data_IF_913072064676
#
_entry.id   IF_913072064676
#
_cell.length_a   1.000
_cell.length_b   1.000
_cell.length_c   1.000
_cell.angle_alpha   90.00
_cell.angle_beta   90.00
_cell.angle_gamma   90.00
#
_symmetry.space_group_name_H-M   'P 1'
#
loop_
_entity.id
_entity.type
_entity.pdbx_description
1 polymer ?
#
# COMPACT_ATOMS: atom_id res chain seq x y z
N UNK A 1 19.16 -2.17 -13.81
CA UNK A 1 18.60 -3.09 -14.86
C UNK A 1 16.98 -3.30 -14.53
N UNK A 2 16.10 -2.66 -15.27
CA UNK A 2 14.66 -3.20 -14.78
C UNK A 2 14.39 -4.99 -14.96
N UNK A 3 14.28 -5.32 -14.02
CA UNK A 3 13.94 -6.83 -15.19
C UNK A 3 12.50 -6.67 -15.20
N UNK A 4 12.16 -7.46 -16.30
CA UNK A 4 11.10 -7.70 -16.90
C UNK A 4 10.05 -8.31 -15.78
N UNK A 5 8.83 -8.46 -15.88
CA UNK A 5 8.04 -9.07 -15.30
C UNK A 5 7.11 -10.34 -15.94
N UNK A 6 7.80 -11.55 -15.55
CA UNK A 6 7.19 -12.90 -15.99
C UNK A 6 5.56 -13.06 -15.80
N UNK A 7 4.92 -12.63 -16.76
CA UNK A 7 3.52 -13.06 -16.45
C UNK A 7 3.18 -14.40 -15.12
N UNK A 8 3.69 -15.63 -16.10
CA UNK A 8 3.76 -17.38 -16.11
C UNK A 8 4.31 -17.61 -14.53
N UNK A 9 5.29 -17.00 -14.24
CA UNK A 9 5.62 -17.19 -12.67
C UNK A 9 4.96 -16.76 -11.75
N UNK A 10 4.28 -15.84 -12.35
CA UNK A 10 2.89 -14.72 -11.07
C UNK A 10 1.41 -15.34 -11.12
N UNK A 11 1.41 -16.29 -12.17
CA UNK A 11 0.08 -16.66 -12.54
C UNK A 11 -0.59 -16.15 -13.06
N UNK A 12 -0.70 -14.46 -13.93
CA UNK A 12 -0.61 -14.00 -14.41
C UNK A 12 -1.36 -14.39 -16.01
N UNK A 13 -0.79 -14.72 -16.76
CA UNK A 13 -0.80 -14.44 -18.19
C UNK A 13 -1.98 -14.57 -18.57
N UNK A 14 -2.90 -15.82 -18.55
CA UNK A 14 -4.19 -15.91 -19.13
C UNK A 14 -4.92 -14.75 -18.15
N UNK A 15 -5.43 -14.23 -17.22
CA UNK A 15 -5.78 -13.13 -16.46
C UNK A 15 -5.25 -11.52 -17.42
N UNK A 16 -4.11 -11.50 -17.80
CA UNK A 16 -3.56 -10.11 -18.54
C UNK A 16 -4.16 -11.00 -19.85
N UNK A 17 -4.27 -12.09 -20.57
CA UNK A 17 -4.98 -12.08 -21.68
C UNK A 17 -6.33 -11.73 -21.48
N UNK A 18 -7.04 -12.02 -20.76
CA UNK A 18 -8.69 -11.55 -20.37
C UNK A 18 -8.63 -10.04 -20.35
N UNK A 19 -7.84 -9.40 -19.53
CA UNK A 19 -7.88 -7.98 -18.86
C UNK A 19 -7.84 -7.24 -20.27
N UNK A 20 -6.93 -7.41 -20.81
CA UNK A 20 -6.49 -6.64 -22.17
C UNK A 20 -7.96 -6.93 -23.14
N UNK A 21 -8.40 -8.07 -23.23
CA UNK A 21 -9.70 -8.25 -24.03
C UNK A 21 -10.71 -7.56 -23.56
N UNK A 22 -10.83 -7.23 -22.25
CA UNK A 22 -11.88 -5.93 -21.52
C UNK A 22 -11.45 -4.74 -21.50
N UNK A 23 -10.59 -4.63 -21.38
CA UNK A 23 -9.80 -3.11 -21.53
C UNK A 23 -10.09 -2.56 -22.97
N UNK A 24 -9.99 -3.26 -23.96
CA UNK A 24 -9.84 -2.62 -25.22
C UNK A 24 -11.53 -2.90 -25.91
N UNK A 25 -12.54 -3.13 -24.92
CA UNK A 25 -14.03 -3.07 -25.34
C UNK A 25 -14.20 -1.36 -24.69
N UNK A 26 -13.44 -1.02 -23.69
CA UNK A 26 -13.39 0.26 -23.14
C UNK A 26 -13.18 1.62 -23.48
N UNK A 27 -14.47 2.35 -24.14
CA UNK A 27 -14.22 4.04 -24.81
C UNK A 27 -13.85 5.06 -23.75
N UNK A 28 -13.43 4.88 -22.33
CA UNK A 28 -12.89 5.65 -21.56
C UNK A 28 -11.58 5.25 -21.00
N UNK A 29 -11.11 3.63 -21.98
CA UNK A 29 -9.79 3.70 -21.86
C UNK A 29 -9.21 4.17 -22.69
N UNK A 30 -9.68 3.91 -23.77
CA UNK A 30 -9.12 4.41 -25.31
C UNK A 30 -8.94 6.00 -24.71
N UNK A 31 -9.96 6.67 -24.15
CA UNK A 31 -9.88 8.05 -24.00
C UNK A 31 -8.89 8.29 -22.95
N UNK A 32 -8.33 7.46 -22.16
CA UNK A 32 -7.24 7.71 -21.26
C UNK A 32 -5.95 7.59 -21.49
N UNK A 33 -5.67 6.64 -22.74
CA UNK A 33 -4.42 6.72 -23.79
C UNK A 33 -3.87 7.73 -24.42
N UNK A 34 -5.42 8.11 -25.12
CA UNK A 34 -5.46 9.81 -25.96
C UNK A 34 -5.18 10.70 -24.97
N UNK A 35 -5.39 10.96 -23.86
CA UNK A 35 -4.73 11.94 -22.81
C UNK A 35 -3.63 12.13 -22.85
N UNK A 36 -2.62 11.44 -23.45
CA UNK A 36 -0.90 11.35 -22.85
C UNK A 36 -0.51 12.47 -24.25
N UNK A 37 -1.50 12.38 -25.27
CA UNK A 37 -1.45 13.63 -26.63
C UNK A 37 -1.69 14.98 -26.11
N UNK A 38 -2.72 15.08 -25.27
CA UNK A 38 -3.99 15.86 -25.41
C UNK A 38 -3.14 17.34 -24.10
N UNK A 39 -3.26 18.45 -24.41
CA UNK A 39 -3.24 19.25 -23.51
C UNK A 39 -4.37 19.36 -22.58
N UNK A 40 -5.23 18.68 -22.45
CA UNK A 40 -6.53 18.30 -21.83
C UNK A 40 -6.94 17.25 -21.08
N UNK A 41 -7.30 17.46 -20.05
CA UNK A 41 -8.07 15.99 -19.58
C UNK A 41 -9.44 16.16 -20.28
N UNK A 42 -9.29 14.87 -20.40
CA UNK A 42 -10.77 13.79 -21.68
C UNK A 42 -11.76 13.73 -20.11
N UNK A 43 -12.72 13.96 -20.64
CA UNK A 43 -13.68 13.44 -19.49
C UNK A 43 -14.21 11.81 -19.85
N UNK A 44 -14.36 11.56 -18.65
CA UNK A 44 -14.54 9.40 -18.58
C UNK A 44 -13.90 9.22 -17.38
N UNK A 45 -14.11 8.07 -16.71
CA UNK A 45 -13.77 7.48 -15.53
C UNK A 45 -11.91 7.70 -15.08
N UNK A 46 -11.28 7.57 -16.02
CA UNK A 46 -9.83 8.14 -15.89
C UNK A 46 -9.52 9.53 -15.75
N UNK A 47 -10.13 10.66 -15.80
CA UNK A 47 -10.40 11.88 -15.37
C UNK A 47 -9.66 13.15 -14.31
N UNK A 48 -10.34 11.76 -12.96
CA UNK A 48 -9.43 12.25 -12.48
C UNK A 48 -8.22 11.60 -11.86
N UNK A 49 -7.95 10.45 -11.88
CA UNK A 49 -7.15 9.93 -11.87
C UNK A 49 -5.68 10.19 -12.77
N UNK A 50 -6.02 11.02 -14.23
CA UNK A 50 -4.94 11.34 -14.97
C UNK A 50 -4.53 12.94 -14.39
N UNK A 51 -5.66 13.62 -14.01
CA UNK A 51 -5.60 14.94 -12.89
C UNK A 51 -4.50 14.83 -11.63
N UNK A 52 -4.64 13.63 -10.82
CA UNK A 52 -3.75 13.11 -10.22
C UNK A 52 -2.13 12.73 -10.38
N UNK A 53 -2.09 11.94 -11.20
CA UNK A 53 -1.23 11.94 -12.03
C UNK A 53 -0.10 12.76 -12.32
N UNK A 54 -0.63 14.06 -12.91
CA UNK A 54 0.05 14.81 -12.93
C UNK A 54 0.79 16.00 -11.80
N UNK A 55 -0.31 15.82 -10.85
CA UNK A 55 -0.14 16.15 -9.70
C UNK A 55 1.31 15.52 -8.98
N UNK A 56 0.56 14.30 -8.84
CA UNK A 56 1.75 13.43 -7.92
C UNK A 56 3.48 13.44 -9.12
N UNK A 57 3.87 13.70 -10.53
CA UNK A 57 4.49 14.09 -11.05
C UNK A 57 5.20 15.34 -10.14
N UNK A 58 4.62 16.46 -10.13
CA UNK A 58 4.97 17.51 -9.85
C UNK A 58 5.41 17.92 -8.00
N UNK A 59 5.30 16.82 -7.64
CA UNK A 59 5.61 16.63 -5.78
C UNK A 59 6.57 16.75 -5.70
N UNK A 60 7.32 18.05 -4.50
CA UNK A 60 8.85 18.33 -4.51
C UNK A 60 9.40 17.77 -3.41
N UNK A 61 8.13 16.86 -2.17
CA UNK A 61 8.86 16.59 -0.68
C UNK A 61 9.83 15.67 -0.98
N UNK A 62 10.81 16.18 -0.20
CA UNK A 62 11.97 14.77 0.55
C UNK A 62 11.80 14.45 1.26
N UNK A 63 10.76 14.59 2.51
CA UNK A 63 10.62 13.96 3.43
C UNK A 63 9.90 12.63 3.72
N UNK A 64 10.57 11.33 4.26
CA UNK A 64 10.09 10.08 4.46
C UNK A 64 9.89 10.05 5.83
N UNK A 65 8.54 9.23 5.58
CA UNK A 65 8.12 8.78 7.57
C UNK A 65 7.92 7.38 7.19
N UNK A 66 7.83 6.58 7.86
CA UNK A 66 8.18 4.79 8.15
C UNK A 66 6.66 4.75 9.09
N UNK A 67 5.45 4.02 8.57
CA UNK A 67 4.23 3.42 8.96
C UNK A 67 4.41 2.30 9.81
N UNK A 68 5.70 1.96 9.86
CA UNK A 68 5.53 0.98 11.03
C UNK A 68 6.02 1.25 12.80
N UNK A 69 5.44 0.92 13.58
CA UNK A 69 5.60 1.40 14.71
C UNK A 69 5.48 -0.25 15.46
N UNK A 70 6.79 -0.20 16.20
CA UNK A 70 7.40 -1.48 17.02
C UNK A 70 7.06 -1.41 18.70
N UNK A 71 6.53 -2.38 19.50
CA UNK A 71 6.23 -1.85 20.86
C UNK A 71 6.99 -2.98 20.96
N UNK A 72 7.77 -2.97 22.76
CA UNK A 72 8.28 -4.02 23.55
C UNK A 72 7.07 -4.66 24.32
N UNK A 73 6.40 -5.47 24.70
CA UNK A 73 5.77 -6.45 25.42
C UNK A 73 5.98 -6.22 26.81
N UNK A 74 5.61 -4.85 27.33
CA UNK A 74 5.70 -4.64 28.91
C UNK A 74 4.45 -5.47 29.55
N UNK A 75 5.18 -6.00 30.67
CA UNK A 75 4.23 -6.85 31.50
C UNK A 75 3.28 -5.69 32.17
N UNK A 76 2.32 -5.47 32.27
CA UNK A 76 1.10 -5.52 32.38
C UNK A 76 0.81 -4.49 33.37
N UNK A 77 0.73 -2.81 33.12
CA UNK A 77 0.06 -2.16 34.39
C UNK A 77 -0.68 -1.23 33.93
N UNK A 78 -2.02 -2.08 33.72
CA UNK A 78 -3.67 -0.96 33.28
C UNK A 78 -3.75 -0.06 34.39
N UNK A 79 -3.48 1.19 34.16
CA UNK A 79 -3.62 2.34 34.90
C UNK A 79 -3.87 4.07 34.27
N UNK A 80 -3.53 3.74 32.99
CA UNK A 80 -2.92 5.18 32.45
C UNK A 80 -3.99 5.67 31.03
N UNK A 81 -5.13 4.65 30.83
CA UNK A 81 -6.07 4.66 29.38
C UNK A 81 -7.37 5.57 29.75
N UNK A 82 -7.52 5.61 31.13
CA UNK A 82 -8.91 6.52 31.28
C UNK A 82 -8.55 8.00 30.75
N UNK A 83 -7.13 8.96 31.36
CA UNK A 83 -7.23 10.15 30.95
C UNK A 83 -7.43 10.81 29.76
N UNK A 84 -6.65 9.54 28.41
CA UNK A 84 -6.54 9.60 27.54
C UNK A 84 -7.57 9.88 25.89
N UNK A 85 -8.74 8.80 26.65
CA UNK A 85 -10.61 8.99 25.94
C UNK A 85 -11.03 9.87 25.51
N UNK A 86 -10.69 11.18 27.15
CA UNK A 86 -11.24 12.07 27.28
C UNK A 86 -10.43 13.33 26.40
N UNK A 87 -9.36 13.11 26.17
CA UNK A 87 -8.26 14.01 25.17
C UNK A 87 -8.82 13.93 23.68
N UNK A 88 -9.31 12.73 23.60
CA UNK A 88 -9.65 12.32 21.91
C UNK A 88 -11.38 12.76 21.46
N UNK A 89 -11.92 13.32 22.98
CA UNK A 89 -13.42 13.63 22.48
C UNK A 89 -13.13 15.11 21.82
N UNK A 90 -12.41 15.83 22.79
CA UNK A 90 -11.93 17.50 22.61
C UNK A 90 -11.28 17.73 20.97
N UNK A 91 -10.48 17.30 21.15
CA UNK A 91 -9.86 17.06 19.64
C UNK A 91 -10.52 16.88 18.57
N UNK A 92 -11.88 16.21 18.31
CA UNK A 92 -12.63 15.91 17.13
C UNK A 92 -13.01 16.85 17.05
N UNK A 93 -13.98 17.55 17.61
CA UNK A 93 -14.79 19.02 17.56
C UNK A 93 -14.63 20.06 17.16
N UNK A 94 -13.20 20.46 17.36
CA UNK A 94 -12.83 21.20 16.51
C UNK A 94 -12.54 21.74 14.90
N UNK A 95 -13.32 22.34 13.81
CA UNK A 95 -13.22 22.37 13.19
C UNK A 95 -12.62 24.20 13.19
N UNK A 96 -11.98 24.35 11.66
CA UNK A 96 -10.86 25.39 11.84
C UNK A 96 -11.88 26.49 11.61
N UNK A 97 -12.03 27.34 12.59
CA UNK A 97 -12.54 29.07 12.34
C UNK A 97 -11.22 30.17 11.72
N UNK A 98 -10.84 30.36 10.47
CA UNK A 98 -10.14 31.25 10.12
C UNK A 98 -8.91 32.27 11.05
N UNK A 99 -7.89 32.37 10.54
CA UNK A 99 -6.83 33.31 11.16
C UNK A 99 -7.21 34.16 11.61
N UNK A 100 -6.31 34.50 12.62
CA UNK A 100 -5.81 36.00 12.57
C UNK A 100 -4.45 36.06 13.71
N UNK A 101 -3.15 36.42 12.91
CA UNK A 101 -2.13 36.08 13.85
C UNK A 101 -2.07 37.30 15.26
N UNK A 102 -1.13 36.33 15.69
CA UNK A 102 -0.32 37.72 16.43
C UNK A 102 0.96 36.26 17.08
N UNK A 103 2.13 36.69 16.85
CA UNK A 103 3.14 36.48 17.71
C UNK A 103 3.40 36.73 18.99
N UNK A 104 3.32 36.53 20.11
CA UNK A 104 4.41 36.91 21.40
C UNK A 104 5.91 35.80 21.50
N UNK A 105 7.03 36.37 21.50
CA UNK A 105 8.00 36.33 22.09
C UNK A 105 8.23 36.07 23.32
N UNK A 106 8.59 34.97 24.03
CA UNK A 106 9.40 34.97 25.50
C UNK A 106 10.45 33.76 25.28
N UNK A 107 11.60 33.60 26.47
CA UNK A 107 12.48 33.03 25.76
C UNK A 107 12.96 32.13 26.92
N UNK A 108 13.44 30.63 27.08
CA UNK A 108 14.75 30.03 27.77
C UNK A 108 14.28 28.68 28.14
N UNK A 109 14.81 28.03 28.04
CA UNK A 109 15.60 26.76 28.77
C UNK A 109 14.78 25.56 29.04
N UNK A 110 15.42 24.50 28.50
CA UNK A 110 15.62 23.02 29.12
C UNK A 110 16.24 22.25 28.07
N UNK A 111 17.45 21.20 27.79
CA UNK A 111 17.65 20.93 26.97
C UNK A 111 17.11 18.98 26.76
N UNK A 112 16.01 18.59 27.62
CA UNK A 112 15.48 17.44 27.71
C UNK A 112 14.26 17.47 27.48
N UNK A 113 14.21 17.08 26.17
CA UNK A 113 12.39 16.44 26.10
C UNK A 113 12.99 14.90 26.19
N UNK A 114 12.01 14.23 26.72
CA UNK A 114 12.01 12.75 26.77
C UNK A 114 11.29 12.52 25.85
N UNK A 115 11.82 11.73 25.03
CA UNK A 115 10.51 11.18 23.79
C UNK A 115 9.83 10.09 24.48
N UNK A 116 8.47 10.86 24.60
CA UNK A 116 7.04 9.92 24.55
C UNK A 116 7.28 9.16 23.72
N UNK A 117 6.17 7.38 24.63
CA UNK A 117 6.46 6.95 23.21
C UNK A 117 6.15 6.26 22.07
N UNK A 118 7.35 6.08 21.07
CA UNK A 118 6.88 6.25 19.76
C UNK A 118 6.01 5.75 19.27
N UNK A 119 5.26 4.31 19.93
CA UNK A 119 3.81 4.02 19.43
C UNK A 119 2.69 5.28 19.60
N UNK A 120 2.97 6.57 20.06
CA UNK A 120 1.53 7.97 19.77
C UNK A 120 2.72 8.52 18.44
N UNK A 121 3.44 8.61 18.00
CA UNK A 121 4.32 9.39 17.02
C UNK A 121 3.83 9.30 15.88
N UNK A 122 3.45 7.55 15.36
CA UNK A 122 3.07 7.44 14.20
C UNK A 122 1.04 7.38 14.29
N UNK A 123 0.54 7.65 14.79
CA UNK A 123 -0.82 7.73 15.47
C UNK A 123 -1.25 9.35 14.89
N UNK A 124 -0.20 9.89 15.44
CA UNK A 124 -0.04 11.41 15.70
C UNK A 124 -0.13 12.76 14.25
N UNK A 125 0.56 11.80 13.38
CA UNK A 125 1.05 12.62 12.11
C UNK A 125 0.21 12.00 10.69
N UNK A 126 -0.61 12.66 10.28
CA UNK A 126 -1.52 13.06 9.32
C UNK A 126 -0.08 12.77 8.02
N UNK A 127 -0.47 11.91 6.79
CA UNK A 127 -0.21 11.61 5.83
C UNK A 127 0.35 12.97 5.43
N UNK A 128 1.50 13.06 4.50
CA UNK A 128 1.67 14.84 3.97
C UNK A 128 0.70 15.24 2.64
N UNK A 129 0.30 16.16 2.48
CA UNK A 129 -0.30 16.22 1.50
C UNK A 129 0.35 15.99 0.24
N UNK A 130 1.40 15.96 0.07
CA UNK A 130 1.74 15.56 -1.47
C UNK A 130 1.80 14.09 -1.27
N UNK A 131 2.05 12.85 -0.13
CA UNK A 131 1.51 11.33 0.03
C UNK A 131 -0.02 11.15 -0.90
N UNK A 132 -0.87 12.27 0.02
CA UNK A 132 -2.19 12.07 -0.50
C UNK A 132 -2.31 11.72 -1.46
N UNK A 133 -1.67 13.00 -2.68
CA UNK A 133 -1.92 13.46 -3.96
C UNK A 133 -1.71 11.46 -4.79
N UNK A 134 -0.66 11.43 -4.25
CA UNK A 134 0.39 10.43 -5.35
C UNK A 134 -1.01 8.89 -4.16
N UNK A 135 -1.27 8.44 -3.46
CA UNK A 135 -2.34 7.78 -3.22
C UNK A 135 -3.73 8.20 -3.87
N UNK A 136 -4.07 9.39 -4.24
CA UNK A 136 -5.37 9.48 -4.68
C UNK A 136 -5.11 8.85 -6.07
N UNK A 137 -4.27 9.60 -6.62
CA UNK A 137 -3.68 9.18 -7.92
C UNK A 137 -3.74 7.81 -8.65
N UNK A 138 -3.08 6.69 -7.25
CA UNK A 138 -3.13 5.48 -8.05
C UNK A 138 -4.14 4.41 -7.50
N UNK A 139 -4.77 5.31 -6.73
CA UNK A 139 -6.43 4.47 -6.13
C UNK A 139 -7.63 4.37 -7.34
N UNK A 140 -7.43 6.06 -7.59
CA UNK A 140 -8.24 6.56 -8.13
C UNK A 140 -8.23 5.81 -9.89
N UNK A 141 -6.80 5.80 -10.60
CA UNK A 141 -6.16 5.06 -11.50
C UNK A 141 -6.77 3.33 -11.35
N UNK A 142 -6.50 2.83 -10.03
CA UNK A 142 -6.90 1.02 -10.33
C UNK A 142 -8.34 1.49 -10.35
N UNK A 143 -9.12 1.75 -9.44
CA UNK A 143 -10.90 1.63 -9.44
C UNK A 143 -11.32 2.13 -10.83
N UNK A 144 -10.48 3.32 -11.45
CA UNK A 144 -11.40 3.26 -12.84
C UNK A 144 -10.84 2.16 -13.81
N UNK A 145 -9.61 1.22 -13.38
CA UNK A 145 -9.72 0.20 -13.93
C UNK A 145 -10.83 -1.01 -13.89
N UNK A 146 -11.39 -1.31 -12.76
CA UNK A 146 -12.12 -2.11 -12.03
C UNK A 146 -13.32 -2.16 -12.19
N UNK A 147 -14.12 -0.78 -11.92
CA UNK A 147 -15.40 -0.37 -11.40
C UNK A 147 -16.24 -0.83 -12.57
N UNK A 148 -15.98 -1.12 -13.78
CA UNK A 148 -16.95 -1.51 -15.11
C UNK A 148 -16.61 -2.98 -15.10
N UNK A 149 -16.19 -3.68 -14.18
CA UNK A 149 -15.67 -5.12 -14.31
C UNK A 149 -16.50 -5.64 -12.79
N UNK A 150 -17.91 -6.11 -12.86
CA UNK A 150 -18.20 -6.98 -11.47
C UNK A 150 -17.65 -8.00 -10.85
N UNK A 151 -16.99 -8.69 -12.11
CA UNK A 151 -16.01 -9.68 -11.42
C UNK A 151 -14.56 -9.52 -11.64
N UNK A 152 -14.08 -7.79 -11.11
CA UNK A 152 -13.04 -7.50 -10.53
C UNK A 152 -12.85 -7.64 -8.86
N UNK A 153 -12.56 -7.74 -7.81
CA UNK A 153 -12.34 -7.10 -6.68
C UNK A 153 -11.65 -5.41 -6.50
N UNK A 154 -12.35 -4.85 -5.08
CA UNK A 154 -12.60 -3.54 -5.41
C UNK A 154 -11.33 -2.93 -4.56
N UNK A 155 -10.49 -1.54 -5.15
CA UNK A 155 -9.54 -1.00 -4.58
C UNK A 155 -9.67 -0.74 -3.24
N UNK A 156 -9.27 -0.24 -2.55
CA UNK A 156 -9.49 1.25 -1.46
C UNK A 156 -8.34 1.95 -0.60
N UNK A 157 -8.90 3.33 -0.95
CA UNK A 157 -7.95 4.11 0.19
C UNK A 157 -7.86 4.18 1.55
N UNK A 158 -9.40 2.93 2.24
CA UNK A 158 -8.92 2.18 3.49
C UNK A 158 -7.72 1.78 4.04
N UNK A 159 -7.16 2.25 5.28
CA UNK A 159 -5.81 2.19 5.53
C UNK A 159 -6.16 0.33 6.28
N UNK A 160 -5.67 -0.58 5.84
CA UNK A 160 -5.44 -2.20 6.49
C UNK A 160 -4.09 -1.88 7.61
N UNK A 161 -4.25 -2.34 9.16
CA UNK A 161 -3.36 -2.64 9.79
C UNK A 161 -2.80 -3.92 10.30
N UNK A 162 -2.32 -4.55 9.97
CA UNK A 162 -1.18 -5.76 10.40
C UNK A 162 -0.47 -5.71 11.82
N UNK A 163 -0.99 -6.56 12.27
CA UNK A 163 0.10 -7.02 13.55
C UNK A 163 0.86 -7.95 13.52
N UNK A 164 2.02 -7.89 13.69
CA UNK A 164 2.98 -9.26 14.01
C UNK A 164 3.37 -9.11 15.52
N UNK A 165 2.56 -10.28 15.86
CA UNK A 165 3.58 -10.76 17.74
C UNK A 165 4.26 -11.62 17.51
N UNK A 166 5.24 -11.61 18.31
CA UNK A 166 6.59 -12.21 18.08
C UNK A 166 6.77 -12.60 19.87
N UNK A 167 7.16 -13.47 20.46
CA UNK A 167 7.30 -14.20 21.55
C UNK A 167 7.89 -12.58 22.42
N UNK A 168 8.66 -12.14 22.09
CA UNK A 168 9.31 -11.03 23.22
C UNK A 168 8.90 -9.15 22.55
N UNK A 169 8.09 -9.18 21.32
CA UNK A 169 8.32 -8.06 20.89
C UNK A 169 7.06 -8.29 19.84
N UNK A 170 6.46 -6.94 19.25
CA UNK A 170 5.58 -7.00 18.42
C UNK A 170 5.42 -5.66 17.55
N UNK A 171 5.34 -5.54 16.26
CA UNK A 171 4.92 -4.30 15.42
C UNK A 171 3.43 -4.25 14.42
N UNK A 172 3.06 -3.13 14.61
CA UNK A 172 2.10 -2.75 13.71
C UNK A 172 2.55 -2.32 12.62
N UNK A 173 2.23 -3.01 11.32
CA UNK A 173 2.35 -2.30 9.89
C UNK A 173 1.24 -1.50 9.47
N UNK A 174 0.89 -0.09 8.68
CA UNK A 174 -0.32 0.54 8.36
C UNK A 174 -0.32 0.22 6.78
N UNK A 175 -1.05 0.13 5.90
CA UNK A 175 -0.92 0.54 4.62
C UNK A 175 -1.60 1.71 3.95
N UNK A 176 -1.41 1.99 2.98
CA UNK A 176 -1.99 3.43 2.38
C UNK A 176 -2.94 2.97 1.62
N UNK A 177 -3.43 1.58 1.27
CA UNK A 177 -5.05 0.87 0.87
C UNK A 177 -4.56 -0.41 0.76
N UNK A 178 -5.40 -0.93 -0.46
CA UNK A 178 -5.15 -2.25 -0.63
C UNK A 178 -6.74 -2.89 -1.20
N UNK A 179 -6.24 -4.01 -2.37
CA UNK A 179 -7.46 -4.67 -3.03
C UNK A 179 -8.34 -5.52 -1.97
N UNK A 180 -9.42 -5.11 -1.78
CA UNK A 180 -10.35 -5.80 -1.19
C UNK A 180 -10.80 -6.79 -1.45
N UNK A 181 -11.21 -7.98 -1.00
CA UNK A 181 -11.20 -9.79 -1.47
C UNK A 181 -12.89 -9.31 -0.45
N UNK A 182 -13.40 -9.84 -1.86
CA UNK A 182 -14.86 -9.63 -1.51
C UNK A 182 -15.79 -9.74 -0.41
N UNK A 183 -16.51 -11.00 -0.24
CA UNK A 183 -16.98 -11.58 0.77
C UNK A 183 -16.34 -11.34 2.35
N UNK A 184 -15.16 -11.95 1.78
CA UNK A 184 -14.49 -11.77 3.12
C UNK A 184 -13.98 -10.56 4.15
N UNK A 185 -13.75 -9.47 2.86
CA UNK A 185 -13.36 -8.17 2.99
C UNK A 185 -11.51 -8.71 3.49
N UNK A 186 -10.63 -9.72 2.94
CA UNK A 186 -9.56 -10.01 3.19
C UNK A 186 -8.92 -9.21 2.40
N UNK A 187 -7.51 -8.42 2.63
CA UNK A 187 -6.74 -8.37 1.09
C UNK A 187 -6.34 -9.20 0.77
N UNK A 188 -6.05 -8.81 -0.74
CA UNK A 188 -5.93 -9.86 -1.77
C UNK A 188 -4.40 -9.00 -2.91
N UNK A 189 -4.14 -7.86 -1.95
CA UNK A 189 -2.85 -6.85 -2.36
C UNK A 189 -3.04 -5.70 -1.61
N UNK A 190 -1.62 -5.15 -1.51
CA UNK A 190 -1.44 -4.02 -0.89
C UNK A 190 -1.11 -2.45 -1.52
N UNK A 191 -1.85 -1.47 -1.01
CA UNK A 191 -1.19 -0.30 -1.52
C UNK A 191 0.00 0.37 -0.85
N UNK A 192 1.06 0.78 -1.25
CA UNK A 192 1.94 1.41 -0.59
C UNK A 192 2.07 2.72 -1.78
N UNK A 193 2.22 4.20 -0.79
CA UNK A 193 2.36 4.99 -1.70
C UNK A 193 3.88 6.03 -0.94
N UNK A 194 4.71 6.65 -2.09
CA UNK A 194 5.59 7.53 -1.15
C UNK A 194 5.51 9.20 -2.10
N UNK A 195 5.60 10.03 -1.72
CA UNK A 195 5.65 11.24 -2.13
C UNK A 195 6.80 11.44 -3.35
N UNK A 196 8.19 10.71 -3.16
CA UNK A 196 9.26 10.93 -3.51
C UNK A 196 9.39 9.99 -4.37
N UNK A 197 10.71 10.14 -5.40
CA UNK A 197 11.62 9.23 -5.89
C UNK A 197 12.23 7.73 -5.29
N UNK A 198 11.67 6.64 -5.86
CA UNK A 198 12.70 5.17 -5.06
C UNK A 198 14.09 5.55 -4.60
N UNK A 199 14.41 6.00 -5.11
CA UNK A 199 16.35 5.90 -5.22
C UNK A 199 16.46 6.64 -4.04
N UNK A 200 15.82 8.15 -3.34
CA UNK A 200 16.21 8.83 -2.95
C UNK A 200 15.87 8.04 -1.41
N UNK A 201 15.29 7.03 -1.61
CA UNK A 201 14.48 6.24 0.26
C UNK A 201 14.41 4.91 -0.31
N UNK A 202 15.23 4.42 -1.30
CA UNK A 202 15.29 2.77 -1.41
C UNK A 202 15.06 2.20 -0.23
N UNK A 203 16.31 1.95 0.62
CA UNK A 203 15.96 1.14 1.34
C UNK A 203 15.34 1.19 2.86
N UNK A 204 15.14 2.14 2.94
CA UNK A 204 13.90 2.61 4.09
C UNK A 204 12.26 2.25 3.56
N UNK A 205 12.44 2.26 2.00
CA UNK A 205 11.13 2.12 1.62
C UNK A 205 11.07 0.64 1.60
N UNK A 206 11.91 -0.44 1.19
CA UNK A 206 11.75 -1.63 1.14
C UNK A 206 11.93 -2.25 2.45
N UNK A 207 12.12 -1.79 3.18
CA UNK A 207 12.18 -2.23 4.68
C UNK A 207 10.74 -2.25 5.38
N UNK A 208 9.83 -0.93 4.76
CA UNK A 208 8.75 -0.95 5.42
C UNK A 208 7.56 -1.97 4.16
N UNK A 209 7.88 -1.69 3.09
CA UNK A 209 7.14 -2.88 1.94
C UNK A 209 7.44 -4.47 2.66
N UNK A 210 8.89 -5.28 3.25
CA UNK A 210 9.22 -6.18 3.94
C UNK A 210 8.29 -6.18 4.82
N UNK A 211 8.42 -5.17 6.04
CA UNK A 211 7.96 -5.27 7.54
C UNK A 211 6.53 -5.53 6.91
N UNK A 212 5.70 -4.57 6.34
CA UNK A 212 4.36 -4.71 5.85
C UNK A 212 3.38 -6.91 5.54
N UNK A 213 4.59 -6.61 4.92
CA UNK A 213 4.39 -7.78 3.88
C UNK A 213 4.63 -9.65 4.97
N UNK A 214 5.57 -8.82 6.07
CA UNK A 214 5.82 -9.78 7.36
C UNK A 214 4.54 -10.09 8.06
N UNK A 215 3.95 -8.54 8.30
CA UNK A 215 2.97 -8.57 8.94
C UNK A 215 1.42 -9.11 8.22
N UNK A 216 1.39 -9.37 7.14
CA UNK A 216 -0.12 -9.76 6.71
C UNK A 216 0.25 -11.18 6.38
N UNK A 217 1.80 -11.99 6.10
CA UNK A 217 1.73 -13.49 5.96
C UNK A 217 1.39 -13.69 7.55
N UNK A 218 2.03 -13.09 9.04
CA UNK A 218 1.58 -13.94 9.94
C UNK A 218 0.36 -13.28 10.41
N UNK A 219 0.01 -12.12 10.48
CA UNK A 219 -1.52 -12.19 10.61
C UNK A 219 -2.64 -12.88 10.36
N UNK A 220 -2.41 -13.65 8.75
CA UNK A 220 -3.31 -14.25 8.12
C UNK A 220 -2.57 -15.26 7.45
N UNK A 221 -1.87 -16.49 7.99
CA UNK A 221 -1.17 -17.57 7.26
C UNK A 221 -2.31 -18.30 6.43
N UNK A 222 -1.69 -19.12 5.20
CA UNK A 222 -2.79 -19.42 4.49
C UNK A 222 -1.88 -20.80 4.18
N UNK A 223 -1.48 -21.14 4.87
CA UNK A 223 -0.78 -22.99 4.69
C UNK A 223 -0.60 -23.59 3.49
N UNK A 224 -2.38 -23.78 2.84
CA UNK A 224 -2.67 -24.66 2.36
C UNK A 224 -3.59 -23.93 1.03
N UNK A 225 -4.16 -22.46 1.25
CA UNK A 225 -5.04 -22.02 0.76
C UNK A 225 -4.07 -21.23 -0.49
N UNK A 226 -5.51 -20.24 -0.96
CA UNK A 226 -4.73 -19.98 -2.63
C UNK A 226 -3.77 -18.20 -2.30
N UNK A 227 -3.95 -17.94 -1.01
CA UNK A 227 -2.76 -16.63 -0.96
C UNK A 227 -1.56 -17.34 -0.61
N UNK A 228 -1.34 -18.54 -0.16
CA UNK A 228 0.26 -18.99 -0.52
C UNK A 228 0.30 -19.24 -2.01
N UNK A 229 -0.43 -19.60 -3.07
CA UNK A 229 0.13 -19.59 -4.32
C UNK A 229 1.05 -18.57 -5.10
N UNK A 230 1.96 -18.82 -5.49
CA UNK A 230 2.62 -17.90 -6.80
C UNK A 230 1.89 -16.53 -6.64
N UNK A 231 2.44 -15.13 -6.34
CA UNK A 231 1.91 -13.65 -7.09
C UNK A 231 0.72 -13.41 -6.25
N UNK A 232 -0.01 -14.12 -5.19
CA UNK A 232 -1.31 -13.64 -4.45
C UNK A 232 -0.56 -12.93 -3.00
N UNK A 233 0.59 -12.77 -2.64
CA UNK A 233 1.21 -11.63 -1.76
C UNK A 233 1.55 -10.88 -2.62
N UNK A 234 1.26 -9.32 -3.38
CA UNK A 234 1.71 -8.24 -3.69
C UNK A 234 1.90 -6.93 -2.89
N UNK A 235 2.26 -6.00 -3.34
CA UNK A 235 2.34 -4.43 -3.33
C UNK A 235 2.57 -4.16 -4.47
N UNK A 236 1.41 -3.02 -4.82
CA UNK A 236 1.04 -1.79 -6.01
C UNK A 236 1.55 -0.59 -5.19
N UNK A 237 2.68 -0.25 -5.78
CA UNK A 237 3.76 0.45 -4.62
C UNK A 237 3.74 1.81 -5.97
N UNK A 238 3.34 2.77 -4.99
CA UNK A 238 3.98 4.04 -5.71
C UNK A 238 4.81 5.18 -5.68
N UNK A 239 5.77 5.55 -5.97
CA UNK A 239 6.67 6.56 -5.50
C UNK A 239 6.43 7.67 -6.62
N UNK A 240 6.42 8.77 -6.20
CA UNK A 240 6.15 9.60 -6.91
C UNK A 240 4.93 9.33 -7.94
N UNK A 241 5.80 9.10 -9.87
CA UNK A 241 5.31 9.46 -10.78
C UNK A 241 5.49 7.69 -11.09
N UNK A 242 6.20 6.83 -10.38
CA UNK A 242 7.05 5.70 -10.57
C UNK A 242 5.83 4.61 -9.55
N UNK A 243 5.53 4.00 -11.38
CA UNK A 243 4.67 2.35 -10.48
C UNK A 243 5.37 1.28 -10.12
N UNK A 244 5.38 0.62 -9.00
CA UNK A 244 6.14 -0.69 -8.89
C UNK A 244 5.29 -1.63 -8.72
N UNK A 245 5.45 -3.15 -9.04
CA UNK A 245 4.66 -4.27 -8.35
C UNK A 245 5.86 -5.26 -7.59
N UNK A 246 4.90 -5.39 -6.63
CA UNK A 246 6.35 -6.19 -5.47
C UNK A 246 5.49 -7.81 -4.87
N UNK A 247 6.08 -8.51 -5.67
CA UNK A 247 5.67 -10.40 -5.08
C UNK A 247 6.81 -10.74 -4.30
N UNK A 248 5.89 -11.20 -2.91
CA UNK A 248 6.47 -11.93 -2.21
C UNK A 248 6.80 -13.63 -2.82
N UNK A 249 7.81 -13.94 -2.46
CA UNK A 249 8.03 -15.43 -2.67
C UNK A 249 8.59 -16.33 -1.38
N UNK A 250 8.09 -17.33 -0.93
CA UNK A 250 8.06 -17.82 0.56
C UNK A 250 7.35 -19.30 0.70
N UNK A 251 7.68 -19.99 1.45
CA UNK A 251 7.25 -21.13 1.60
C UNK A 251 6.82 -21.64 2.59
N UNK A 252 6.17 -22.94 3.36
CA UNK A 252 5.35 -23.32 4.09
C UNK A 252 6.56 -23.51 5.68
N UNK A 253 7.68 -23.59 5.19
CA UNK A 253 8.99 -23.34 6.13
C UNK A 253 9.44 -21.52 6.64
N UNK A 254 8.85 -20.89 5.87
CA UNK A 254 9.03 -18.98 6.00
C UNK A 254 7.72 -19.33 6.96
N UNK A 255 6.27 -19.67 6.98
CA UNK A 255 5.08 -19.55 7.69
C UNK A 255 5.27 -20.26 9.14
N UNK A 256 6.32 -21.46 9.07
CA UNK A 256 6.50 -21.82 10.26
C UNK A 256 7.88 -21.20 11.35
N UNK A 257 8.45 -20.34 10.52
CA UNK A 257 9.53 -20.16 11.08
C UNK A 257 9.01 -18.63 11.38
N UNK A 258 8.00 -17.84 11.41
CA UNK A 258 7.35 -16.68 11.64
C UNK A 258 6.37 -17.31 12.67
N UNK A 259 5.97 -18.45 13.29
CA UNK A 259 5.16 -18.54 13.38
C UNK A 259 5.77 -19.61 15.46
N UNK A 260 7.44 -19.83 14.92
CA UNK A 260 7.65 -20.47 16.13
C UNK A 260 7.57 -21.80 15.70
N UNK A 261 7.14 -22.66 15.07
CA UNK A 261 7.23 -23.84 14.68
C UNK A 261 7.78 -24.63 13.78
N UNK A 262 8.43 -24.06 13.23
CA UNK A 262 9.43 -24.57 12.39
C UNK A 262 10.92 -25.63 13.55
N UNK A 263 11.43 -26.86 12.91
CA UNK A 263 11.61 -27.92 13.57
C UNK A 263 13.38 -27.49 13.79
N UNK A 264 13.77 -28.12 15.16
CA UNK A 264 15.34 -27.73 15.41
C UNK A 264 16.14 -28.35 14.25
N UNK A 265 17.27 -27.27 13.87
CA UNK A 265 18.10 -27.80 13.15
C UNK A 265 18.01 -27.46 11.67
N UNK A 266 16.59 -27.07 11.19
CA UNK A 266 16.12 -26.78 9.28
C UNK A 266 16.70 -25.69 9.29
N UNK A 267 17.27 -25.35 8.17
CA UNK A 267 17.88 -24.35 7.58
C UNK A 267 17.10 -22.98 7.72
N UNK A 268 17.56 -21.65 7.65
CA UNK A 268 16.49 -20.57 7.68
C UNK A 268 15.86 -20.59 6.79
N UNK A 269 14.73 -20.23 6.45
CA UNK A 269 13.85 -19.76 5.37
C UNK A 269 13.76 -18.53 5.36
N UNK A 270 13.82 -17.57 4.24
CA UNK A 270 13.56 -16.29 4.13
C UNK A 270 12.45 -16.12 3.07
N UNK A 271 11.76 -14.85 3.20
CA UNK A 271 10.80 -14.24 2.74
C UNK A 271 11.60 -13.24 1.16
N UNK A 272 11.27 -13.57 0.27
CA UNK A 272 11.93 -12.67 -1.02
C UNK A 272 10.84 -11.52 -1.92
N UNK A 273 11.29 -10.27 -2.24
CA UNK A 273 10.80 -9.78 -2.25
C UNK A 273 10.82 -9.59 -3.76
N UNK A 274 10.46 -9.50 -4.86
CA UNK A 274 10.53 -9.70 -6.49
C UNK A 274 9.69 -8.33 -6.45
N UNK A 275 10.52 -6.98 -6.80
CA UNK A 275 10.66 -6.27 -7.81
C UNK A 275 10.45 -6.15 -8.97
N UNK A 276 9.42 -5.20 -9.56
CA UNK A 276 9.84 -5.31 -11.30
C UNK A 276 8.76 -3.70 -11.18
N UNK A 277 9.22 -3.02 -12.17
CA UNK A 277 9.14 -2.12 -12.96
C UNK A 277 10.16 -1.02 -13.02
N UNK A 278 9.96 -0.06 -13.54
CA UNK A 278 8.94 1.30 -13.10
C UNK A 278 8.41 1.20 -14.66
N UNK A 279 7.05 1.55 -13.90
CA UNK A 279 6.63 2.69 -14.77
C UNK A 279 5.75 3.79 -14.70
N UNK A 280 6.01 4.40 -15.62
CA UNK A 280 5.92 5.70 -16.28
C UNK A 280 4.66 6.36 -15.60
N UNK A 281 4.03 6.88 -14.71
CA UNK A 281 2.41 7.55 -14.99
C UNK A 281 2.24 8.36 -16.18
N UNK A 282 3.59 9.08 -16.40
CA UNK A 282 3.39 9.95 -17.66
C UNK A 282 3.26 9.69 -18.73
N UNK A 283 3.82 7.88 -18.91
CA UNK A 283 4.30 7.08 -20.30
C UNK A 283 3.02 6.59 -20.57
N UNK A 284 2.54 6.39 -22.00
CA UNK A 284 1.34 5.84 -22.11
C UNK A 284 1.64 4.53 -22.41
N UNK A 285 2.73 3.67 -23.14
CA UNK A 285 2.88 2.61 -23.33
C UNK A 285 2.74 1.91 -22.24
N UNK A 286 3.65 2.45 -21.05
CA UNK A 286 4.16 2.02 -18.75
C UNK A 286 2.49 1.72 -18.98
N UNK A 287 1.55 2.67 -18.97
CA UNK A 287 0.15 2.52 -18.77
C UNK A 287 -0.83 1.50 -18.84
N UNK A 288 -0.34 1.27 -20.72
CA UNK A 288 -1.17 0.76 -21.28
C UNK A 288 -1.13 -0.43 -20.94
N UNK A 289 0.44 -1.17 -20.57
CA UNK A 289 1.07 -2.65 -20.51
C UNK A 289 0.85 -2.84 -18.71
N UNK A 290 0.60 -2.00 -17.79
CA UNK A 290 0.67 -1.71 -16.38
C UNK A 290 -1.31 -2.17 -16.33
N UNK A 291 -2.00 -1.46 -17.16
CA UNK A 291 -3.26 -1.29 -16.55
C UNK A 291 -3.80 -2.64 -16.89
N UNK A 292 -3.50 -3.29 -18.01
CA UNK A 292 -3.90 -4.58 -18.11
C UNK A 292 -3.09 -5.43 -17.13
N UNK A 293 -2.09 -5.48 -16.45
CA UNK A 293 -1.54 -6.16 -15.47
C UNK A 293 -2.31 -5.81 -13.79
N UNK A 294 -2.52 -4.96 -13.63
CA UNK A 294 -3.58 -4.06 -12.68
C UNK A 294 -4.59 -4.65 -12.85
N UNK A 295 -5.36 -4.49 -13.46
CA UNK A 295 -6.91 -5.53 -13.99
C UNK A 295 -6.74 -6.74 -14.24
N UNK A 296 -5.76 -7.60 -14.35
CA UNK A 296 -5.54 -9.08 -14.56
C UNK A 296 -5.90 -8.97 -12.56
N UNK A 297 -4.67 -8.51 -11.67
CA UNK A 297 -4.39 -8.66 -10.46
C UNK A 297 -5.86 -8.49 -9.85
N UNK A 298 -6.69 -7.84 -9.98
CA UNK A 298 -7.99 -7.29 -9.23
C UNK A 298 -8.81 -8.63 -9.61
N UNK A 299 -9.49 -8.74 -11.41
CA UNK A 299 -9.46 -10.40 -11.97
C UNK A 299 -9.63 -11.58 -11.38
N UNK A 300 -8.33 -11.81 -11.04
CA UNK A 300 -7.85 -13.40 -10.23
C UNK A 300 -7.77 -13.03 -8.97
N UNK A 301 -8.20 -11.83 -8.34
CA UNK A 301 -8.55 -12.06 -6.66
C UNK A 301 -9.77 -12.43 -6.43
N UNK A 302 -10.48 -11.85 -7.31
CA UNK A 302 -12.14 -12.61 -7.67
C UNK A 302 -12.32 -13.75 -7.52
N UNK A 303 -11.84 -14.52 -8.72
CA UNK A 303 -12.04 -15.81 -8.46
C UNK A 303 -11.36 -16.46 -7.30
N UNK A 304 -10.50 -16.10 -7.09
CA UNK A 304 -9.78 -16.85 -5.69
C UNK A 304 -10.25 -16.92 -4.38
N UNK A 305 -11.19 -15.83 -4.39
CA UNK A 305 -11.99 -15.59 -3.58
C UNK A 305 -12.92 -16.34 -3.08
N UNK A 306 -13.96 -16.96 -4.93
CA UNK A 306 -14.94 -18.17 -4.57
C UNK A 306 -14.41 -19.02 -4.86
N UNK A 307 -12.94 -19.94 -5.21
CA UNK A 307 -12.59 -20.85 -4.30
C UNK A 307 -12.06 -20.58 -2.76
N UNK A 308 -12.44 -19.45 -2.09
CA UNK A 308 -11.94 -19.88 -0.63
C UNK A 308 -13.45 -19.93 0.10
N UNK A 309 -13.96 -20.18 -0.25
CA UNK A 309 -15.59 -20.33 -0.11
C UNK A 309 -16.08 -21.51 0.33
#
# INVERSE_FOLDING_TARGET
MSKKLKLEEFGLAEWKQKADQLLATLQCWDRYHQSFTSNSILEGTFALAKKYQGEASGTLDESFRSDVSFTPVAHRTRGRVGGLEQKMREVQLQTPSKSTGMIPDTPGGSPFDSPGPSEIQNQMYPQTEDEQIVNSALVDFLNALSIHFPEACDWTLHRKSFKAEFEHASYEARTDGYLKGGTSGKARALIEVKPMLRDKKRIPICMQEAAQMVAWIKSDPDFTGVLNLPGRRLHVSQDRHLIYLIFAEYDDKYIQYLTNSLPAGSPRPFLKMHEFGPWNTLVRSDMEDLGGILLAIALRAYADDKLSN
#
